data_IF_346056002104
#
_entry.id   IF_346056002104
#
_cell.length_a   1.000
_cell.length_b   1.000
_cell.length_c   1.000
_cell.angle_alpha   90.00
_cell.angle_beta   90.00
_cell.angle_gamma   90.00
#
_symmetry.space_group_name_H-M   'P 1'
#
loop_
_entity.id
_entity.type
_entity.pdbx_description
1 polymer ?
#
# COMPACT_ATOMS: atom_id res chain seq x y z
N UNK A 1 -49.66 9.97 -6.13
CA UNK A 1 -48.61 9.60 -5.51
C UNK A 1 -48.27 9.08 -3.98
N UNK A 2 -49.23 7.66 -3.51
CA UNK A 2 -48.66 7.40 -2.24
C UNK A 2 -48.25 7.79 -1.43
N UNK A 3 -48.07 9.12 -0.84
CA UNK A 3 -46.87 9.91 0.37
C UNK A 3 -46.30 8.80 1.08
N UNK A 4 -47.00 7.53 1.01
CA UNK A 4 -45.78 6.28 2.37
C UNK A 4 -44.45 5.76 1.42
N UNK A 5 -44.79 5.79 -0.30
CA UNK A 5 -43.59 4.92 -1.08
C UNK A 5 -42.43 5.43 -0.94
N UNK A 6 -42.21 6.79 -0.96
CA UNK A 6 -40.64 7.51 -0.65
C UNK A 6 -40.20 7.29 0.53
N UNK A 7 -41.30 7.28 1.42
CA UNK A 7 -40.57 6.97 3.25
C UNK A 7 -40.38 5.60 2.83
N UNK A 8 -40.97 4.52 2.53
CA UNK A 8 -40.45 3.23 3.00
C UNK A 8 -38.97 3.12 1.43
N UNK A 9 -39.21 3.88 0.67
CA UNK A 9 -37.50 3.68 -0.35
C UNK A 9 -36.22 3.97 0.89
N UNK A 10 -36.88 4.87 1.82
CA UNK A 10 -35.78 5.61 2.33
C UNK A 10 -35.33 4.76 3.82
N UNK A 11 -36.43 4.20 4.04
CA UNK A 11 -36.49 2.93 5.12
C UNK A 11 -35.52 2.03 5.04
N UNK A 12 -36.07 1.12 3.95
CA UNK A 12 -35.03 0.68 3.28
C UNK A 12 -33.89 0.50 2.63
N UNK A 13 -33.64 1.43 2.47
CA UNK A 13 -31.68 2.07 1.60
C UNK A 13 -31.16 2.16 3.47
N UNK A 14 -31.67 2.66 4.41
CA UNK A 14 -31.02 3.20 5.54
C UNK A 14 -30.59 1.72 6.09
N UNK A 15 -31.79 1.03 6.21
CA UNK A 15 -31.54 -0.36 6.54
C UNK A 15 -30.66 -1.12 5.88
N UNK A 16 -30.56 -1.16 4.41
CA UNK A 16 -29.41 -1.92 3.74
C UNK A 16 -28.30 -1.13 3.66
N UNK A 17 -27.81 0.46 4.13
CA UNK A 17 -26.96 0.49 4.79
C UNK A 17 -26.31 0.78 6.12
N UNK A 18 -27.13 0.11 6.95
CA UNK A 18 -26.26 -0.35 8.03
C UNK A 18 -26.05 -1.86 8.15
N UNK A 19 -26.55 -2.99 7.55
CA UNK A 19 -26.25 -4.00 7.05
C UNK A 19 -24.94 -3.75 6.39
N UNK A 20 -24.71 -3.06 5.29
CA UNK A 20 -23.08 -3.40 4.51
C UNK A 20 -22.51 -2.68 5.45
N UNK A 21 -22.51 -1.74 6.15
CA UNK A 21 -21.70 -1.49 7.30
C UNK A 21 -21.36 -2.52 8.11
N UNK A 22 -22.16 -3.32 8.87
CA UNK A 22 -21.62 -4.69 9.15
C UNK A 22 -21.24 -5.72 8.80
N UNK A 23 -20.75 -5.49 7.42
CA UNK A 23 -19.94 -5.76 6.23
C UNK A 23 -18.91 -5.41 5.76
N UNK A 24 -18.39 -4.81 6.70
CA UNK A 24 -17.13 -3.16 6.13
C UNK A 24 -17.08 -2.77 5.26
N UNK A 25 -18.49 -2.45 4.40
CA UNK A 25 -19.07 -1.84 3.50
C UNK A 25 -19.40 0.09 3.82
N UNK A 26 -18.51 1.07 3.30
CA UNK A 26 -18.84 1.81 3.39
C UNK A 26 -20.32 2.50 2.05
N UNK A 27 -21.30 2.47 2.61
CA UNK A 27 -22.01 3.18 0.99
C UNK A 27 -21.98 4.90 1.71
N UNK A 28 -21.50 4.93 0.72
CA UNK A 28 -21.59 6.62 0.67
C UNK A 28 -22.54 7.32 0.26
N UNK A 29 -23.16 6.90 -0.75
CA UNK A 29 -24.33 7.29 -1.36
C UNK A 29 -25.31 6.25 -1.25
N UNK A 30 -26.92 6.60 -0.82
CA UNK A 30 -27.87 5.70 -0.16
C UNK A 30 -28.75 4.93 -2.04
N UNK A 31 -28.44 5.80 -2.90
CA UNK A 31 -28.44 5.97 -4.51
C UNK A 31 -27.39 4.58 -5.25
N UNK A 32 -26.65 4.47 -4.55
CA UNK A 32 -25.41 3.77 -5.42
C UNK A 32 -25.78 2.19 -5.20
N UNK A 33 -26.73 2.09 -3.93
CA UNK A 33 -26.95 0.59 -3.95
C UNK A 33 -28.16 0.41 -4.56
N UNK A 34 -29.19 0.57 -4.99
CA UNK A 34 -29.83 0.55 -5.61
C UNK A 34 -29.38 0.42 -7.62
N UNK A 35 -28.75 1.66 -7.73
CA UNK A 35 -27.74 1.49 -9.07
C UNK A 35 -26.71 0.16 -9.03
N UNK A 36 -25.94 -0.61 -7.92
CA UNK A 36 -24.99 -1.80 -7.57
C UNK A 36 -26.10 -2.82 -7.64
N UNK A 37 -27.20 -3.16 -7.60
CA UNK A 37 -27.97 -3.71 -7.08
C UNK A 37 -28.18 -4.28 -9.16
N UNK A 38 -28.79 -3.29 -9.40
CA UNK A 38 -29.39 -3.71 -10.72
C UNK A 38 -27.98 -3.48 -11.86
N UNK A 39 -26.58 -3.77 -11.66
CA UNK A 39 -25.13 -3.74 -12.33
C UNK A 39 -25.49 -5.61 -13.07
N UNK A 40 -25.35 -5.61 -14.67
CA UNK A 40 -24.82 -6.87 -15.34
C UNK A 40 -23.54 -6.90 -16.14
N UNK A 41 -22.62 -5.58 -15.34
CA UNK A 41 -21.49 -6.02 -15.89
C UNK A 41 -20.59 -4.96 -15.37
N UNK A 42 -19.93 -5.79 -14.34
CA UNK A 42 -18.62 -4.53 -13.41
C UNK A 42 -17.32 -4.40 -13.92
N UNK A 43 -17.11 -3.34 -14.59
CA UNK A 43 -15.76 -3.01 -14.61
C UNK A 43 -14.74 -2.52 -13.73
N UNK A 44 -13.71 -3.22 -13.47
CA UNK A 44 -12.89 -2.91 -12.14
C UNK A 44 -11.24 -2.93 -12.34
N UNK A 45 -10.88 -2.00 -12.30
CA UNK A 45 -8.72 -2.01 -12.02
C UNK A 45 -8.71 -3.19 -11.21
N UNK A 46 -7.18 -3.95 -11.06
CA UNK A 46 -6.80 -5.09 -10.54
C UNK A 46 -6.38 -3.98 -9.01
N UNK A 47 -5.51 -3.36 -9.20
CA UNK A 47 -4.23 -2.88 -8.51
C UNK A 47 -5.30 -1.84 -7.02
N UNK A 48 -5.25 -2.42 -6.20
CA UNK A 48 -6.17 -1.96 -4.94
C UNK A 48 -7.63 -2.49 -4.56
N UNK A 49 -8.55 -2.27 -5.69
CA UNK A 49 -10.01 -3.33 -5.56
C UNK A 49 -9.72 -4.29 -5.39
N UNK A 50 -9.28 -5.23 -5.85
CA UNK A 50 -9.28 -6.55 -6.05
C UNK A 50 -7.91 -7.01 -5.09
N UNK A 51 -7.08 -6.58 -5.19
CA UNK A 51 -5.77 -6.59 -4.06
C UNK A 51 -5.53 -6.03 -2.86
N UNK A 52 -4.71 -6.76 -1.89
CA UNK A 52 -4.66 -5.64 -0.36
C UNK A 52 -3.85 -4.33 -1.04
N UNK A 53 -3.59 -3.60 -2.24
CA UNK A 53 -3.05 -2.89 -2.62
C UNK A 53 -0.98 -2.49 -1.88
N UNK A 54 -1.33 -3.60 -1.68
CA UNK A 54 0.65 -3.58 -0.55
C UNK A 54 1.33 -4.00 -1.86
N UNK A 55 2.93 -3.22 -2.24
CA UNK A 55 3.61 -4.04 -2.75
C UNK A 55 4.99 -4.22 -1.61
N UNK A 56 5.37 -5.90 -2.20
CA UNK A 56 6.55 -6.26 -1.25
C UNK A 56 7.67 -6.51 -2.29
N UNK A 57 8.66 -6.47 -2.06
CA UNK A 57 9.85 -6.85 -3.36
C UNK A 57 9.92 -7.99 -2.87
N UNK A 58 9.88 -9.33 -3.96
CA UNK A 58 9.78 -10.72 -4.15
C UNK A 58 11.31 -11.27 -4.78
N UNK A 59 11.88 -10.49 -5.20
CA UNK A 59 12.98 -10.98 -6.05
C UNK A 59 13.86 -9.86 -6.23
N UNK A 60 14.86 -9.81 -6.89
CA UNK A 60 16.10 -8.89 -7.33
C UNK A 60 16.78 -9.78 -8.44
N UNK A 61 16.68 -9.24 -9.77
CA UNK A 61 17.39 -9.07 -10.94
C UNK A 61 18.48 -8.02 -11.32
N UNK A 62 19.63 -8.29 -11.58
CA UNK A 62 20.82 -8.29 -12.10
C UNK A 62 20.85 -8.19 -13.42
N UNK A 63 21.70 -6.57 -13.81
CA UNK A 63 21.98 -6.87 -15.35
C UNK A 63 22.94 -7.94 -16.33
N UNK A 64 23.39 -8.45 -15.11
CA UNK A 64 24.29 -9.48 -16.07
C UNK A 64 22.88 -10.86 -15.96
N UNK A 65 21.96 -11.08 -15.96
CA UNK A 65 20.66 -11.90 -15.96
C UNK A 65 20.40 -12.79 -14.62
N UNK A 66 21.33 -12.77 -13.58
CA UNK A 66 21.15 -13.04 -12.47
C UNK A 66 20.15 -13.15 -11.18
N UNK A 67 19.59 -14.08 -11.28
CA UNK A 67 18.28 -13.64 -9.72
C UNK A 67 18.76 -13.85 -9.13
N UNK A 68 18.54 -12.78 -7.65
CA UNK A 68 19.27 -13.47 -6.25
C UNK A 68 17.97 -13.26 -5.19
N UNK A 69 17.38 -14.57 -5.15
CA UNK A 69 16.56 -14.54 -4.09
C UNK A 69 16.76 -13.68 -2.93
N UNK A 70 15.45 -12.94 -2.12
CA UNK A 70 15.73 -12.04 -1.63
C UNK A 70 16.54 -12.89 0.06
N UNK A 71 16.00 -13.88 0.60
CA UNK A 71 16.63 -14.70 1.33
C UNK A 71 18.36 -14.85 1.38
N UNK A 72 19.09 -14.43 0.23
CA UNK A 72 20.03 -14.71 0.13
C UNK A 72 21.11 -13.68 -0.57
N UNK A 73 19.69 -12.63 -0.61
CA UNK A 73 20.50 -11.33 -0.70
C UNK A 73 21.63 -11.05 0.31
N UNK A 74 21.90 -11.07 1.61
CA UNK A 74 22.88 -11.09 2.73
C UNK A 74 24.28 -11.79 2.35
N UNK A 75 24.08 -12.99 1.14
CA UNK A 75 25.46 -13.41 0.98
C UNK A 75 26.37 -12.22 -0.69
N UNK A 76 25.59 -11.29 -0.88
CA UNK A 76 25.70 -10.52 -2.00
C UNK A 76 26.22 -9.46 -1.08
N UNK A 77 26.74 -9.47 0.12
CA UNK A 77 27.48 -8.25 0.71
C UNK A 77 27.67 -6.53 0.36
N UNK A 78 28.53 -6.91 -0.97
CA UNK A 78 28.60 -5.58 -2.14
C UNK A 78 27.95 -4.66 -2.78
N UNK A 79 26.93 -5.98 -3.49
CA UNK A 79 25.78 -5.24 -4.12
C UNK A 79 24.46 -4.78 -3.11
N UNK A 80 24.39 -5.90 -2.18
CA UNK A 80 23.23 -5.51 -0.92
C UNK A 80 23.88 -4.13 -0.70
N UNK A 81 25.11 -3.65 0.02
CA UNK A 81 24.93 -1.95 0.11
C UNK A 81 24.95 -0.91 -0.82
N UNK A 82 25.43 -1.69 -2.13
CA UNK A 82 24.68 -0.17 -2.96
C UNK A 82 23.45 -0.63 -3.69
N UNK A 83 22.74 -2.03 -3.34
CA UNK A 83 21.32 -1.62 -3.42
C UNK A 83 20.38 -0.59 -2.02
N UNK A 84 20.80 -0.83 -0.80
CA UNK A 84 20.46 -0.35 0.16
C UNK A 84 20.55 1.15 0.31
N UNK A 85 22.12 1.35 -0.26
CA UNK A 85 22.21 2.94 -0.42
C UNK A 85 21.85 3.88 -1.27
N UNK A 86 21.36 2.89 -2.39
CA UNK A 86 20.58 3.53 -3.40
C UNK A 86 18.85 3.73 -2.90
N UNK A 87 18.51 2.55 -2.19
CA UNK A 87 16.84 2.89 -1.68
C UNK A 87 17.01 3.77 -0.65
N UNK A 88 17.67 3.66 0.15
CA UNK A 88 17.75 5.20 0.95
C UNK A 88 17.82 5.94 1.05
N UNK A 89 17.95 6.21 -0.31
CA UNK A 89 18.62 7.81 -0.64
C UNK A 89 17.48 8.54 -1.52
N UNK A 90 17.18 7.62 -2.61
CA UNK A 90 16.14 7.89 -3.59
C UNK A 90 14.52 8.20 -2.66
N UNK A 91 14.54 7.38 -1.92
CA UNK A 91 12.81 7.16 -1.29
C UNK A 91 12.57 8.37 -0.93
N UNK A 92 11.51 8.75 -0.43
CA UNK A 92 10.64 10.13 -0.01
C UNK A 92 9.89 9.14 0.79
N UNK A 93 10.16 7.79 1.11
CA UNK A 93 9.23 6.88 2.58
C UNK A 93 10.65 7.08 4.09
N UNK A 94 10.22 7.15 4.78
CA UNK A 94 10.85 6.98 6.37
C UNK A 94 10.07 5.91 7.13
N UNK A 95 10.96 5.62 8.26
CA UNK A 95 10.23 5.58 9.39
C UNK A 95 9.62 6.01 10.65
N UNK A 96 9.06 6.17 10.77
CA UNK A 96 8.01 6.60 12.12
C UNK A 96 8.22 6.23 13.59
N UNK A 97 7.87 6.79 15.13
CA UNK A 97 8.65 7.06 15.43
C UNK A 97 7.53 5.05 16.77
N UNK A 98 6.83 4.43 15.23
CA UNK A 98 6.09 3.55 15.88
C UNK A 98 6.72 1.99 15.00
N UNK A 99 8.06 2.14 14.16
CA UNK A 99 8.77 1.40 13.41
C UNK A 99 8.11 1.18 12.22
N UNK A 100 6.96 1.94 11.72
CA UNK A 100 5.97 1.84 11.04
C UNK A 100 6.56 2.55 9.29
N UNK A 101 6.59 2.12 8.03
CA UNK A 101 7.12 3.18 6.91
C UNK A 101 5.92 3.89 6.37
N UNK A 102 6.27 5.36 6.39
CA UNK A 102 5.36 6.19 6.00
C UNK A 102 5.95 6.94 4.85
N UNK A 103 4.90 8.19 4.65
CA UNK A 103 5.41 8.65 3.15
C UNK A 103 5.76 7.65 1.78
N UNK A 104 5.84 8.30 0.82
CA UNK A 104 6.13 8.33 -0.12
C UNK A 104 4.79 7.24 -1.45
N UNK A 105 5.56 7.14 -1.88
CA UNK A 105 4.59 5.99 -3.03
C UNK A 105 4.34 4.62 -2.56
N UNK A 106 3.72 3.68 -2.70
CA UNK A 106 3.43 2.55 -2.59
C UNK A 106 4.66 1.78 -2.92
N UNK A 107 5.81 2.07 -4.12
CA UNK A 107 6.56 1.36 -4.53
C UNK A 107 7.89 1.72 -3.15
N UNK A 108 8.12 3.04 -3.16
CA UNK A 108 9.00 3.50 -1.91
C UNK A 108 8.42 2.90 -0.51
N UNK A 109 7.52 2.84 -0.36
CA UNK A 109 7.09 2.42 1.16
C UNK A 109 7.69 0.69 0.86
N UNK A 110 7.73 0.10 -0.17
CA UNK A 110 7.75 -1.55 -0.53
C UNK A 110 9.55 -1.33 -0.48
N UNK A 111 10.22 -0.60 -1.04
CA UNK A 111 11.20 -1.18 -1.03
C UNK A 111 12.17 -0.12 0.31
N UNK A 112 11.82 0.54 0.85
CA UNK A 112 11.87 0.82 2.45
C UNK A 112 11.53 0.33 3.60
N UNK A 113 10.52 -0.88 2.97
CA UNK A 113 10.25 -2.41 4.22
C UNK A 113 11.60 -3.08 3.84
N UNK A 114 11.69 -2.78 2.71
CA UNK A 114 12.85 -4.69 1.87
C UNK A 114 14.26 -4.08 2.83
N UNK A 115 15.06 -3.05 2.35
CA UNK A 115 15.96 -2.59 3.25
C UNK A 115 15.88 -2.50 4.78
N UNK A 116 14.79 -1.93 5.54
CA UNK A 116 14.56 -2.44 6.70
C UNK A 116 15.03 -0.85 7.65
N UNK A 117 14.45 -1.00 9.15
CA UNK A 117 14.89 0.58 9.87
C UNK A 117 16.61 0.38 10.30
N UNK A 118 17.08 -0.40 10.66
CA UNK A 118 18.50 -0.47 10.90
C UNK A 118 19.32 -0.16 10.02
N UNK A 119 18.96 -0.84 9.19
CA UNK A 119 19.88 -0.13 7.43
C UNK A 119 19.51 0.79 7.14
N UNK A 120 18.49 2.06 7.10
CA UNK A 120 17.87 2.83 7.13
C UNK A 120 18.48 3.93 7.92
N UNK A 121 18.72 3.98 9.62
CA UNK A 121 19.47 4.56 10.39
C UNK A 121 21.08 4.60 10.21
N UNK A 122 21.28 3.45 10.06
CA UNK A 122 23.12 3.67 9.62
C UNK A 122 23.31 4.36 8.22
N UNK A 123 22.59 4.22 7.41
CA UNK A 123 22.74 5.59 6.55
C UNK A 123 22.81 6.25 6.67
N UNK A 124 21.84 6.75 7.66
CA UNK A 124 21.86 8.65 8.08
C UNK A 124 22.80 8.33 8.78
N UNK A 125 22.96 8.42 9.60
CA UNK A 125 24.19 8.12 10.63
C UNK A 125 25.61 8.64 9.77
N UNK A 126 25.89 7.50 9.34
CA UNK A 126 26.67 8.10 7.80
C UNK A 126 27.07 9.18 7.65
N UNK A 127 25.84 9.55 6.97
CA UNK A 127 25.93 10.97 5.90
C UNK A 127 26.00 12.29 6.94
N UNK A 128 25.57 12.12 8.06
CA UNK A 128 25.99 13.11 9.23
C UNK A 128 27.24 13.42 9.60
N UNK A 129 28.02 11.73 9.97
CA UNK A 129 29.70 11.94 10.09
C UNK A 129 30.35 12.63 8.51
N UNK A 130 29.85 12.44 7.49
CA UNK A 130 30.30 13.14 6.81
C UNK A 130 30.55 14.59 6.27
N UNK A 131 29.18 14.88 6.88
CA UNK A 131 28.97 16.31 6.64
C UNK A 131 29.06 17.17 7.58
N UNK A 132 30.20 16.78 8.54
CA UNK A 132 30.77 17.22 9.70
C UNK A 132 32.60 17.45 9.50
N UNK A 133 32.69 17.23 8.69
CA UNK A 133 34.43 17.34 8.08
C UNK A 133 34.09 18.52 7.13
#
# INVERSE_FOLDING_TARGET
VPEGLPLMISLVLMQNTSKMLDHNVLVRKAEGIETAGSLNILFSDKTGPITKGMLEVVDLFLGDGFSIDISQASKYSKIKGLIDLSIGKNSQSMFDNSHRVVGGNATDQALMKFIGEDIFNSLNDLFISISLI
#
